data_IF_758804098453
#
_entry.id   IF_758804098453
#
_cell.length_a   1.000
_cell.length_b   1.000
_cell.length_c   1.000
_cell.angle_alpha   90.00
_cell.angle_beta   90.00
_cell.angle_gamma   90.00
#
_symmetry.space_group_name_H-M   'P 1'
#
loop_
_entity.id
_entity.type
_entity.pdbx_description
1 polymer ?
#
# COMPACT_ATOMS: atom_id res chain seq x y z
N UNK A 1 16.36 2.71 -24.74
CA UNK A 1 15.29 1.77 -24.60
C UNK A 1 15.68 0.43 -23.14
N UNK A 2 16.11 0.88 -22.06
CA UNK A 2 15.31 -0.32 -21.15
C UNK A 2 14.25 -0.44 -20.85
N UNK A 3 13.23 -1.51 -21.09
CA UNK A 3 12.31 -1.58 -20.71
C UNK A 3 12.23 -1.59 -18.99
N UNK A 4 11.16 -0.94 -18.28
CA UNK A 4 11.01 -0.78 -17.12
C UNK A 4 11.08 -2.77 -16.91
N UNK A 5 11.05 -3.51 -16.04
CA UNK A 5 11.06 -4.70 -15.29
C UNK A 5 9.57 -4.72 -15.13
N UNK A 6 8.59 -5.68 -15.49
CA UNK A 6 7.58 -5.52 -15.81
C UNK A 6 6.62 -6.31 -14.30
N UNK A 7 6.19 -5.50 -13.77
CA UNK A 7 5.46 -5.71 -12.04
C UNK A 7 5.36 -7.28 -12.65
N UNK A 8 5.14 -8.32 -11.70
CA UNK A 8 4.72 -9.12 -12.00
C UNK A 8 3.15 -9.29 -12.32
N UNK A 9 2.26 -10.03 -13.05
CA UNK A 9 1.06 -9.64 -13.96
C UNK A 9 0.14 -10.43 -12.01
N UNK A 10 -0.49 -9.12 -11.56
CA UNK A 10 -1.87 -9.36 -10.63
C UNK A 10 -2.68 -10.47 -11.44
N UNK A 11 -2.51 -11.72 -10.37
CA UNK A 11 -3.45 -13.00 -11.11
C UNK A 11 -5.38 -12.92 -10.80
N UNK A 12 -6.03 -12.72 -11.81
CA UNK A 12 -7.37 -12.62 -11.89
C UNK A 12 -7.82 -12.67 -11.10
N UNK A 13 -7.66 -14.33 -10.30
CA UNK A 13 -8.22 -14.79 -9.11
C UNK A 13 -7.95 -14.01 -7.70
N UNK A 14 -7.10 -12.66 -7.41
CA UNK A 14 -7.43 -11.60 -6.58
C UNK A 14 -8.19 -10.76 -6.68
N UNK A 15 -8.68 -10.99 -6.06
CA UNK A 15 -10.42 -10.20 -5.44
C UNK A 15 -9.90 -9.00 -4.60
N UNK A 16 -9.35 -9.41 -3.12
CA UNK A 16 -9.22 -8.55 -2.10
C UNK A 16 -7.43 -8.05 -1.69
N UNK A 17 -7.66 -7.09 -1.51
CA UNK A 17 -6.58 -6.68 -1.06
C UNK A 17 -6.21 -5.70 0.60
N UNK A 18 -5.14 -5.92 0.92
CA UNK A 18 -4.63 -5.65 2.41
C UNK A 18 -3.69 -4.69 1.90
N UNK A 19 -3.53 -3.44 2.09
CA UNK A 19 -2.49 -2.26 1.59
C UNK A 19 -1.75 -1.88 2.90
N UNK A 20 -0.24 -1.56 2.59
CA UNK A 20 0.24 -1.20 4.03
C UNK A 20 1.14 0.38 3.77
N UNK A 21 0.64 0.86 4.41
CA UNK A 21 1.62 2.18 4.35
C UNK A 21 2.87 2.21 5.43
N UNK A 22 4.24 1.94 4.88
CA UNK A 22 5.48 1.67 6.15
C UNK A 22 5.97 3.32 6.51
N UNK A 23 5.62 3.50 7.73
CA UNK A 23 5.91 4.28 8.72
C UNK A 23 6.88 3.69 9.94
N UNK A 24 8.13 4.38 10.30
CA UNK A 24 8.58 3.44 11.12
C UNK A 24 8.17 3.51 12.69
N UNK A 25 7.03 4.73 13.44
CA UNK A 25 6.65 4.67 14.19
C UNK A 25 5.07 4.30 13.85
N UNK A 26 4.32 4.38 12.64
CA UNK A 26 3.15 4.39 12.22
C UNK A 26 2.85 3.38 11.27
N UNK A 27 1.60 3.01 10.69
CA UNK A 27 1.73 1.97 9.59
C UNK A 27 -0.08 2.23 9.33
N UNK A 28 -0.35 3.00 8.19
CA UNK A 28 -1.56 3.30 7.70
C UNK A 28 -2.04 1.97 7.24
N UNK A 29 -3.52 1.73 7.46
CA UNK A 29 -3.96 0.53 6.58
C UNK A 29 -5.35 0.56 5.55
N UNK A 30 -4.79 0.16 4.62
CA UNK A 30 -6.18 -0.04 3.86
C UNK A 30 -6.81 -1.35 3.76
N UNK A 31 -8.24 -1.64 3.51
CA UNK A 31 -8.50 -2.59 2.36
C UNK A 31 -9.10 -2.23 1.48
N UNK A 32 -8.96 -2.98 0.09
CA UNK A 32 -10.02 -2.85 -1.07
C UNK A 32 -10.00 -4.16 -1.88
N UNK A 33 -10.85 -3.80 -3.19
CA UNK A 33 -11.24 -4.91 -3.83
C UNK A 33 -10.77 -4.56 -5.49
N UNK A 34 -10.75 -5.57 -6.28
CA UNK A 34 -10.57 -5.48 -7.92
C UNK A 34 -11.45 -4.95 -8.50
N UNK A 35 -12.81 -5.44 -7.77
CA UNK A 35 -14.16 -5.11 -8.61
C UNK A 35 -14.20 -3.49 -8.54
N UNK A 36 -14.65 -2.91 -7.89
CA UNK A 36 -14.55 -1.31 -7.22
C UNK A 36 -13.43 -0.22 -7.76
N UNK A 37 -12.32 -1.34 -7.66
CA UNK A 37 -10.97 -0.28 -7.97
C UNK A 37 -11.01 1.04 -6.54
N UNK A 38 -12.01 0.66 -5.49
CA UNK A 38 -11.50 1.46 -4.11
C UNK A 38 -10.70 0.71 -3.03
N UNK A 39 -10.29 2.03 -2.12
CA UNK A 39 -10.36 1.37 -0.70
C UNK A 39 -10.70 1.94 -0.08
N UNK A 40 -10.45 1.59 1.26
CA UNK A 40 -11.24 1.74 2.39
C UNK A 40 -9.89 2.08 3.84
N UNK A 41 -10.19 3.17 4.14
CA UNK A 41 -9.05 3.13 5.42
C UNK A 41 -9.58 2.52 6.54
N UNK A 42 -8.52 1.80 6.94
CA UNK A 42 -8.33 0.96 8.30
C UNK A 42 -7.70 1.65 9.23
N UNK A 43 -7.97 1.32 10.63
CA UNK A 43 -7.31 1.69 12.20
C UNK A 43 -5.81 1.94 12.03
N UNK A 44 -4.93 2.50 11.53
CA UNK A 44 -3.72 2.88 11.68
C UNK A 44 -3.23 2.07 12.85
N UNK A 45 -1.94 1.04 12.38
CA UNK A 45 -1.31 -0.17 13.40
C UNK A 45 0.06 1.21 14.22
N UNK A 46 -0.28 1.07 15.48
CA UNK A 46 0.90 2.43 16.87
C UNK A 46 1.79 1.07 16.80
N UNK A 47 2.54 1.12 16.27
CA UNK A 47 3.45 -0.29 17.00
C UNK A 47 4.95 -0.16 15.68
N UNK A 48 5.96 -0.89 16.55
CA UNK A 48 6.97 -0.66 15.81
C UNK A 48 7.75 -2.08 16.30
N UNK A 49 8.76 -2.76 15.37
CA UNK A 49 9.30 -3.89 15.30
C UNK A 49 8.44 -4.96 14.92
N UNK A 50 8.88 -5.65 16.14
CA UNK A 50 7.59 -7.17 16.02
C UNK A 50 6.26 -7.36 16.15
N UNK A 51 6.13 -5.89 17.19
CA UNK A 51 4.74 -6.06 17.99
C UNK A 51 3.70 -5.70 16.83
N UNK A 52 4.24 -4.93 15.42
CA UNK A 52 4.33 -4.17 14.69
C UNK A 52 2.71 -5.63 13.44
N UNK A 53 3.56 -6.53 13.33
CA UNK A 53 3.46 -7.80 12.92
C UNK A 53 2.28 -8.57 13.53
N UNK A 54 1.87 -9.01 14.93
CA UNK A 54 1.13 -9.31 15.40
C UNK A 54 -0.33 -8.77 15.08
N UNK A 55 -0.42 -7.04 14.92
CA UNK A 55 -1.35 -6.27 14.47
C UNK A 55 -1.75 -6.41 12.75
N UNK A 56 -0.39 -6.82 12.33
CA UNK A 56 -0.46 -6.90 10.53
C UNK A 56 -1.53 -8.64 10.13
N UNK A 57 -0.88 -9.49 11.68
CA UNK A 57 -1.75 -10.75 11.60
C UNK A 57 -3.39 -10.73 11.93
N UNK A 58 -3.27 -9.52 13.21
CA UNK A 58 -4.92 -9.94 13.49
C UNK A 58 -5.58 -9.16 12.14
N UNK A 59 -5.12 -8.33 11.22
CA UNK A 59 -5.82 -7.85 10.13
C UNK A 59 -6.02 -8.46 9.07
N UNK A 60 -4.31 -9.33 8.98
CA UNK A 60 -5.00 -10.61 8.10
C UNK A 60 -5.67 -11.54 8.34
N UNK A 61 -6.13 -12.07 9.09
CA UNK A 61 -7.11 -12.84 9.73
C UNK A 61 -9.03 -12.09 9.75
N UNK A 62 -8.53 -10.81 10.46
CA UNK A 62 -10.25 -10.24 9.94
C UNK A 62 -10.44 -10.14 8.46
N UNK A 63 -9.27 -9.67 7.69
CA UNK A 63 -10.07 -9.08 6.22
C UNK A 63 -10.05 -10.32 5.12
N UNK A 64 -8.99 -11.30 5.06
CA UNK A 64 -8.62 -12.45 4.51
C UNK A 64 -7.98 -12.04 3.12
N UNK A 65 -7.00 -11.22 2.84
CA UNK A 65 -6.52 -10.56 1.90
C UNK A 65 -6.19 -11.71 1.05
N UNK A 66 -6.56 -12.16 -0.48
CA UNK A 66 -5.85 -12.56 -1.08
C UNK A 66 -3.97 -12.10 -1.71
N UNK A 67 -4.35 -10.82 -1.15
CA UNK A 67 -2.90 -10.32 -1.94
C UNK A 67 -2.31 -8.97 -0.72
N UNK A 68 -1.26 -8.96 -0.60
CA UNK A 68 -1.08 -7.52 0.29
C UNK A 68 -0.30 -6.92 -0.37
N UNK A 69 -0.28 -5.42 -0.52
CA UNK A 69 0.22 -4.15 -1.16
C UNK A 69 1.06 -3.43 -0.05
N UNK A 70 2.35 -2.96 -0.51
CA UNK A 70 2.89 -2.03 0.27
C UNK A 70 3.24 -0.61 -0.55
N UNK A 71 3.34 0.46 -0.22
CA UNK A 71 3.94 1.48 -0.54
C UNK A 71 5.69 1.92 -0.38
N UNK A 72 6.39 1.88 -1.34
CA UNK A 72 7.37 2.21 -1.73
C UNK A 72 8.15 3.37 -1.66
N UNK A 73 8.69 4.24 -0.76
CA UNK A 73 9.02 5.67 -1.57
C UNK A 73 10.58 5.27 -1.67
N UNK A 74 10.07 6.42 -3.37
CA UNK A 74 11.39 6.12 -4.06
C UNK A 74 11.54 7.50 -4.23
N UNK A 75 12.77 7.81 -3.96
CA UNK A 75 13.13 9.22 -4.53
C UNK A 75 14.98 9.64 -5.38
N UNK A 76 15.10 10.31 -5.52
CA UNK A 76 16.56 10.55 -6.23
C UNK A 76 17.60 11.14 -5.55
N UNK A 77 17.57 11.73 -4.50
CA UNK A 77 18.25 12.39 -3.19
C UNK A 77 18.18 11.16 -2.02
N UNK A 78 19.06 10.59 -2.33
CA UNK A 78 20.35 10.16 -0.90
C UNK A 78 19.18 9.19 -0.14
N UNK A 79 18.91 9.68 1.05
CA UNK A 79 18.63 9.66 1.84
C UNK A 79 16.73 8.60 1.96
N UNK A 80 16.68 9.15 0.95
CA UNK A 80 15.07 8.09 0.35
C UNK A 80 15.57 6.43 0.55
N UNK A 81 16.93 6.48 0.14
CA UNK A 81 17.45 4.76 -0.11
C UNK A 81 17.31 4.01 1.26
N UNK A 82 17.43 4.24 2.54
CA UNK A 82 17.24 3.76 3.68
C UNK A 82 16.01 3.49 4.17
N UNK A 83 14.63 4.57 4.03
CA UNK A 83 13.36 4.32 4.07
C UNK A 83 12.90 3.25 2.84
N UNK A 84 13.17 3.07 1.67
CA UNK A 84 13.29 2.10 0.78
C UNK A 84 13.45 1.37 0.69
N UNK A 85 14.55 0.66 1.72
CA UNK A 85 15.34 -0.68 2.19
C UNK A 85 14.32 -0.90 3.69
N UNK A 86 14.19 -0.29 4.30
CA UNK A 86 12.98 -0.27 5.06
C UNK A 86 11.85 -1.38 5.21
N UNK A 87 11.11 -0.03 3.78
CA UNK A 87 10.01 -0.70 3.10
C UNK A 87 9.99 -2.16 2.59
N UNK A 88 11.11 -2.15 1.85
CA UNK A 88 11.32 -3.68 0.86
C UNK A 88 11.48 -4.75 1.97
N UNK A 89 12.06 -4.34 3.29
CA UNK A 89 12.34 -5.31 4.45
C UNK A 89 11.29 -5.77 4.98
N UNK A 90 10.56 -4.82 4.81
CA UNK A 90 8.76 -5.08 5.66
C UNK A 90 8.44 -6.08 4.58
N UNK A 91 8.10 -5.88 3.25
CA UNK A 91 7.59 -6.34 2.33
C UNK A 91 8.11 -8.51 2.17
N UNK A 92 9.20 -7.98 2.37
CA UNK A 92 10.22 -8.95 2.40
C UNK A 92 9.52 -9.92 3.78
N UNK A 93 9.80 -9.65 5.20
CA UNK A 93 9.09 -9.86 5.85
C UNK A 93 7.66 -10.62 6.47
N UNK A 94 6.48 -9.41 5.42
CA UNK A 94 5.30 -9.78 5.25
C UNK A 94 5.22 -11.04 4.65
N UNK A 95 5.83 -11.26 3.52
CA UNK A 95 5.98 -12.87 2.53
C UNK A 95 6.57 -13.90 3.27
N UNK A 96 7.62 -13.62 3.91
CA UNK A 96 7.92 -14.42 4.79
C UNK A 96 6.95 -15.32 6.07
N UNK A 97 6.36 -14.76 6.31
CA UNK A 97 5.90 -14.85 7.95
C UNK A 97 4.05 -15.30 7.28
N UNK A 98 3.46 -14.49 6.48
CA UNK A 98 2.23 -14.62 6.12
C UNK A 98 1.95 -15.70 4.88
N UNK A 99 2.93 -16.00 4.26
CA UNK A 99 3.06 -16.77 2.92
C UNK A 99 2.04 -15.98 1.79
N UNK A 100 1.63 -14.75 2.14
CA UNK A 100 1.09 -13.89 1.44
C UNK A 100 1.84 -13.43 -0.07
N UNK A 101 1.30 -13.11 -1.17
CA UNK A 101 1.83 -12.22 -2.39
C UNK A 101 1.83 -11.14 -1.29
N UNK A 102 3.05 -10.27 -1.72
CA UNK A 102 3.49 -8.92 -1.38
C UNK A 102 3.37 -8.35 -3.08
N UNK A 103 2.89 -7.21 -3.44
CA UNK A 103 3.16 -6.11 -4.52
C UNK A 103 3.30 -4.69 -3.76
N UNK A 104 4.56 -4.42 -4.59
CA UNK A 104 5.22 -2.74 -4.43
C UNK A 104 4.89 -1.73 -4.87
N UNK A 105 4.33 -0.36 -4.43
CA UNK A 105 3.66 0.38 -5.35
C UNK A 105 4.95 1.52 -5.34
N UNK A 106 5.34 1.96 -6.14
CA UNK A 106 6.07 3.02 -6.33
C UNK A 106 5.28 4.51 -6.23
N UNK A 107 5.49 5.08 -4.70
CA UNK A 107 4.79 6.32 -4.31
C UNK A 107 5.44 7.82 -5.21
N UNK A 108 6.04 7.64 -6.22
CA UNK A 108 6.75 9.01 -6.93
C UNK A 108 5.25 9.08 -7.75
N UNK A 109 4.85 8.29 -7.93
CA UNK A 109 3.46 8.84 -8.99
C UNK A 109 2.09 9.38 -7.90
N UNK A 110 1.86 9.67 -7.16
CA UNK A 110 0.60 9.50 -6.32
C UNK A 110 1.06 11.43 -6.08
N UNK A 111 2.19 12.25 -6.12
CA UNK A 111 1.88 13.93 -5.77
C UNK A 111 1.19 14.35 -7.51
N UNK A 112 1.61 14.02 -8.67
CA UNK A 112 1.58 14.31 -10.01
C UNK A 112 0.01 13.88 -10.13
N UNK A 113 -0.99 13.06 -9.84
CA UNK A 113 -1.76 12.37 -10.02
C UNK A 113 -2.87 13.05 -8.98
N UNK A 114 -2.53 12.88 -8.06
CA UNK A 114 -3.35 13.37 -7.04
C UNK A 114 -3.88 14.78 -6.54
N UNK A 115 -2.26 15.58 -7.31
CA UNK A 115 -2.40 16.70 -7.28
C UNK A 115 -3.53 17.53 -8.89
N UNK A 116 -3.58 16.71 -9.92
CA UNK A 116 -4.39 16.89 -10.79
C UNK A 116 -5.74 16.37 -10.54
N UNK A 117 -6.38 15.05 -9.94
CA UNK A 117 -7.57 14.46 -9.63
C UNK A 117 -8.40 15.44 -8.47
N UNK A 118 -7.22 16.37 -7.76
CA UNK A 118 -8.08 17.43 -6.65
C UNK A 118 -8.51 18.44 -7.45
N UNK A 119 -8.39 18.75 -8.31
CA UNK A 119 -8.97 19.95 -9.40
C UNK A 119 -9.85 19.20 -10.19
N UNK A 120 -10.37 18.05 -10.27
CA UNK A 120 -11.94 17.59 -11.35
C UNK A 120 -12.79 17.29 -10.48
N UNK A 121 -12.95 17.67 -9.36
CA UNK A 121 -14.16 17.26 -8.10
C UNK A 121 -14.09 15.73 -7.99
N UNK A 122 -13.11 15.07 -7.88
CA UNK A 122 -13.70 14.00 -7.48
C UNK A 122 -13.16 13.71 -6.04
N UNK A 123 -14.23 12.81 -5.32
CA UNK A 123 -13.87 12.65 -4.12
C UNK A 123 -12.95 12.11 -3.60
N UNK A 124 -11.81 13.17 -3.85
CA UNK A 124 -10.45 12.38 -3.99
C UNK A 124 -10.14 11.22 -2.55
N UNK A 125 -9.46 10.26 -3.03
CA UNK A 125 -7.90 9.14 -2.04
C UNK A 125 -8.22 9.44 -0.56
N UNK A 126 -8.81 10.11 0.34
CA UNK A 126 -8.50 10.13 1.75
C UNK A 126 -10.43 10.73 1.96
N UNK A 127 -11.51 11.33 1.52
CA UNK A 127 -12.02 12.12 2.11
C UNK A 127 -12.99 11.53 3.11
N UNK A 128 -13.13 10.68 3.85
CA UNK A 128 -13.36 9.80 4.86
C UNK A 128 -12.30 9.14 6.39
N UNK A 129 -10.92 9.69 5.75
CA UNK A 129 -10.18 9.35 6.83
C UNK A 129 -9.86 10.34 8.08
N UNK A 130 -9.80 9.82 9.24
CA UNK A 130 -9.22 11.26 9.72
C UNK A 130 -7.84 10.80 10.56
N UNK A 131 -7.57 10.38 9.93
CA UNK A 131 -5.61 9.40 10.04
C UNK A 131 -5.06 9.79 8.33
N UNK A 132 -3.81 10.36 8.99
CA UNK A 132 -3.05 10.63 7.39
C UNK A 132 -2.55 9.51 7.26
N UNK A 133 -1.95 8.38 7.60
CA UNK A 133 -1.79 7.26 7.57
C UNK A 133 -2.56 6.14 6.64
N UNK A 134 -3.58 6.37 7.26
CA UNK A 134 -4.71 5.46 6.84
C UNK A 134 -5.09 5.74 5.56
N UNK A 135 -4.97 6.85 5.33
CA UNK A 135 -4.98 8.00 3.55
C UNK A 135 -4.15 7.80 3.14
N UNK A 136 -3.27 7.66 3.42
CA UNK A 136 -1.93 7.14 2.39
C UNK A 136 -2.04 5.77 1.72
N UNK A 137 -1.91 4.52 2.89
CA UNK A 137 -2.28 3.34 2.38
C UNK A 137 -3.51 3.71 1.52
N UNK A 138 -5.20 3.84 1.42
CA UNK A 138 -5.90 4.17 0.74
C UNK A 138 -5.25 4.45 -0.42
N UNK A 139 -5.15 5.89 -0.78
CA UNK A 139 -4.32 5.88 -2.02
C UNK A 139 -3.15 5.24 -2.64
N UNK A 140 -2.48 4.69 -2.24
CA UNK A 140 -1.40 3.66 -2.24
C UNK A 140 -2.18 2.26 -3.42
N UNK A 141 -3.10 1.57 -2.34
CA UNK A 141 -3.90 1.11 -2.77
C UNK A 141 -5.33 1.17 -3.67
N UNK A 142 -5.56 2.24 -4.06
CA UNK A 142 -6.41 2.93 -5.33
C UNK A 142 -5.85 2.78 -6.60
N UNK A 143 -4.43 3.58 -6.53
CA UNK A 143 -3.53 3.15 -7.27
C UNK A 143 -3.17 2.53 -8.15
N UNK A 144 -2.81 1.13 -7.13
CA UNK A 144 -2.66 -0.26 -7.20
C UNK A 144 -3.64 -1.05 -8.72
N UNK A 145 -5.11 -0.86 -7.90
CA UNK A 145 -5.96 -1.27 -8.02
C UNK A 145 -6.15 -0.86 -9.40
N UNK A 146 -6.32 0.69 -9.50
CA UNK A 146 -6.02 1.18 -10.98
C UNK A 146 -5.61 0.84 -12.46
N UNK A 147 -4.26 0.62 -11.73
CA UNK A 147 -3.39 -0.07 -12.80
C UNK A 147 -3.60 -1.47 -12.98
N UNK A 148 -4.46 -2.54 -12.49
CA UNK A 148 -4.77 -3.67 -12.58
C UNK A 148 -5.13 -3.78 -14.04
N UNK A 149 -5.15 -4.68 -14.95
CA UNK A 149 -5.62 -4.67 -16.31
C UNK A 149 -7.61 -4.85 -16.24
#
# INVERSE_FOLDING_TARGET
MTGLPAQPAVPAHFQTFLAFDFGLKRTGVATGNRMLRSATPQATIKAEGDARFAQVAERIKEWQPDALVIGVPYHPDGASHENTERALKFGRQLRGRFGLQVFEVDERYSTTEAHAERSRGGTGFAGGAKDADAASACIILEQFLRNLP
#
